data_IF_798958197389
#
_entry.id   IF_798958197389
#
_cell.length_a   1.000
_cell.length_b   1.000
_cell.length_c   1.000
_cell.angle_alpha   90.00
_cell.angle_beta   90.00
_cell.angle_gamma   90.00
#
_symmetry.space_group_name_H-M   'P 1'
#
loop_
_entity.id
_entity.type
_entity.pdbx_description
1 polymer ?
#
# COMPACT_ATOMS: atom_id res chain seq x y z
N UNK A 1 31.96 -55.62 17.67
CA UNK A 1 30.91 -55.81 18.61
C UNK A 1 30.98 -54.30 18.78
N UNK A 2 30.95 -53.17 18.25
CA UNK A 2 31.88 -51.92 18.80
C UNK A 2 30.19 -51.04 17.37
N UNK A 3 29.32 -51.29 16.94
CA UNK A 3 28.48 -50.70 15.95
C UNK A 3 27.10 -50.96 16.17
N UNK A 4 26.67 -51.65 17.49
CA UNK A 4 25.73 -51.25 17.98
C UNK A 4 25.30 -49.92 19.06
N UNK A 5 26.43 -49.61 19.47
CA UNK A 5 26.07 -48.12 20.35
C UNK A 5 25.68 -46.63 19.73
N UNK A 6 26.32 -47.01 18.44
CA UNK A 6 25.49 -45.47 17.76
C UNK A 6 24.62 -45.18 17.66
N UNK A 7 23.50 -45.88 17.31
CA UNK A 7 22.16 -45.63 17.39
C UNK A 7 20.61 -45.46 19.08
N UNK A 8 21.78 -45.10 19.62
CA UNK A 8 21.09 -45.01 21.18
C UNK A 8 21.16 -43.28 21.69
N UNK A 9 22.15 -42.85 20.87
CA UNK A 9 22.23 -41.17 21.13
C UNK A 9 21.64 -40.27 20.23
N UNK A 10 20.34 -40.37 19.22
CA UNK A 10 19.16 -39.58 19.30
C UNK A 10 18.34 -39.76 19.20
N UNK A 11 18.36 -39.43 20.92
CA UNK A 11 17.38 -39.26 21.75
C UNK A 11 17.58 -37.68 21.82
N UNK A 12 17.09 -37.17 20.47
CA UNK A 12 17.36 -35.70 20.48
C UNK A 12 16.30 -34.87 21.54
N UNK A 13 16.90 -34.05 22.03
CA UNK A 13 15.89 -33.54 23.23
C UNK A 13 15.09 -32.87 22.44
N UNK A 14 13.77 -33.06 22.14
CA UNK A 14 12.85 -32.27 21.69
C UNK A 14 12.28 -31.81 23.03
N UNK A 15 12.29 -30.58 23.07
CA UNK A 15 11.59 -29.47 23.46
C UNK A 15 10.40 -29.78 23.15
N UNK A 16 9.25 -30.26 24.12
CA UNK A 16 8.12 -30.57 24.00
C UNK A 16 7.31 -28.92 23.81
N UNK A 17 6.86 -29.00 22.66
CA UNK A 17 5.94 -27.58 23.10
C UNK A 17 4.82 -27.83 23.58
N UNK A 18 4.39 -26.56 24.47
CA UNK A 18 3.34 -26.66 25.12
C UNK A 18 1.88 -26.06 24.46
N UNK A 19 0.77 -26.79 24.67
CA UNK A 19 -0.49 -26.12 24.06
C UNK A 19 -0.51 -25.00 24.86
N UNK A 20 -0.67 -23.56 24.28
CA UNK A 20 -1.56 -22.13 24.53
C UNK A 20 -2.34 -21.71 24.21
N UNK A 21 -3.32 -21.01 25.34
CA UNK A 21 -4.63 -20.62 24.89
C UNK A 21 -4.52 -19.40 24.07
N UNK A 22 -5.30 -19.23 23.16
CA UNK A 22 -5.28 -18.05 22.43
C UNK A 22 -6.58 -17.57 22.25
N UNK A 23 -6.77 -15.91 22.79
CA UNK A 23 -7.73 -15.59 22.69
C UNK A 23 -7.40 -14.21 22.50
N UNK A 24 -8.23 -13.23 21.79
CA UNK A 24 -8.06 -11.16 22.03
C UNK A 24 -9.11 -10.49 22.05
N UNK A 25 -8.98 -9.65 22.25
CA UNK A 25 -10.14 -8.63 22.63
C UNK A 25 -10.45 -7.97 21.36
N UNK A 26 -11.88 -8.46 20.92
CA UNK A 26 -12.55 -8.26 19.90
C UNK A 26 -14.03 -7.13 19.90
N UNK A 27 -14.53 -6.15 19.60
CA UNK A 27 -15.34 -5.37 19.90
C UNK A 27 -15.92 -5.18 21.09
N UNK A 28 -15.03 -4.96 22.09
CA UNK A 28 -15.67 -4.66 23.50
C UNK A 28 -15.71 -6.10 24.69
N UNK A 29 -15.65 -6.84 23.37
CA UNK A 29 -15.27 -8.33 24.32
C UNK A 29 -13.76 -8.53 24.88
N UNK A 30 -14.32 -9.07 26.15
CA UNK A 30 -12.52 -9.40 26.47
C UNK A 30 -12.49 -11.34 26.03
N UNK A 31 -11.59 -11.21 25.67
CA UNK A 31 -10.61 -12.19 25.28
C UNK A 31 -11.84 -13.42 24.51
N UNK A 32 -12.23 -12.96 23.40
CA UNK A 32 -12.72 -13.49 22.39
C UNK A 32 -11.94 -14.81 21.89
N UNK A 33 -12.00 -16.14 22.55
CA UNK A 33 -11.95 -17.20 21.85
C UNK A 33 -11.21 -17.31 20.50
N UNK A 34 -9.95 -18.08 19.93
CA UNK A 34 -9.47 -18.61 19.00
C UNK A 34 -8.53 -19.88 19.14
N UNK A 35 -8.18 -20.39 18.17
CA UNK A 35 -7.87 -21.61 17.90
C UNK A 35 -6.34 -21.73 18.95
N UNK A 36 -6.54 -22.37 19.53
CA UNK A 36 -4.83 -22.50 20.30
C UNK A 36 -3.97 -22.98 19.61
N UNK A 37 -2.42 -22.71 20.06
CA UNK A 37 -1.53 -22.51 19.69
C UNK A 37 -0.27 -23.75 20.28
N UNK A 38 0.47 -23.53 19.74
CA UNK A 38 1.83 -24.99 20.58
C UNK A 38 2.91 -23.95 20.02
N UNK A 39 3.67 -23.86 21.50
CA UNK A 39 4.70 -23.07 21.89
C UNK A 39 5.50 -23.59 22.98
N UNK A 40 7.21 -22.88 22.73
CA UNK A 40 8.03 -22.97 24.10
C UNK A 40 7.24 -22.66 25.15
N UNK A 41 6.91 -21.00 25.22
CA UNK A 41 6.31 -20.28 25.75
C UNK A 41 4.91 -19.82 25.43
N UNK A 42 3.45 -19.73 26.80
CA UNK A 42 2.56 -19.05 26.40
C UNK A 42 2.88 -17.64 27.19
N UNK A 43 1.80 -16.76 26.29
CA UNK A 43 2.04 -15.41 27.06
C UNK A 43 0.54 -15.84 27.40
N UNK A 44 0.38 -15.13 28.67
CA UNK A 44 -0.78 -13.88 29.34
C UNK A 44 -0.76 -12.39 29.19
N UNK A 45 -1.73 -11.14 28.86
CA UNK A 45 -1.50 -10.18 29.28
C UNK A 45 -3.14 -9.74 29.33
N UNK A 46 -3.25 -9.17 30.55
CA UNK A 46 -4.04 -7.86 30.85
C UNK A 46 -3.82 -6.82 30.95
N UNK A 47 -4.38 -5.82 30.38
CA UNK A 47 -4.62 -4.75 30.65
C UNK A 47 -6.04 -4.04 31.02
N UNK A 48 -5.69 -3.79 32.35
CA UNK A 48 -6.99 -2.71 32.82
C UNK A 48 -6.73 -1.30 32.36
N UNK A 49 -7.04 -0.73 31.36
CA UNK A 49 -7.13 0.49 30.42
C UNK A 49 -7.61 1.60 31.88
N UNK A 50 -6.54 2.42 30.92
CA UNK A 50 -7.65 4.04 32.08
C UNK A 50 -8.89 4.43 31.74
N UNK A 51 -9.09 4.16 30.55
CA UNK A 51 -10.47 4.38 29.99
C UNK A 51 -11.50 3.52 30.69
N UNK A 52 -10.85 2.47 31.89
CA UNK A 52 -12.19 1.65 32.57
C UNK A 52 -12.59 0.03 31.14
N UNK A 53 -11.65 -0.02 30.57
CA UNK A 53 -12.05 -1.29 29.60
C UNK A 53 -10.71 -2.33 29.89
N UNK A 54 -11.22 -3.65 30.15
CA UNK A 54 -10.25 -4.21 30.41
C UNK A 54 -9.63 -5.18 29.06
N UNK A 55 -8.94 -5.01 28.51
CA UNK A 55 -7.76 -6.15 26.99
C UNK A 55 -7.55 -7.46 28.15
N UNK A 56 -7.87 -8.49 27.50
CA UNK A 56 -6.80 -9.62 27.25
C UNK A 56 -6.51 -9.96 26.40
N UNK A 57 -4.94 -10.81 26.03
CA UNK A 57 -4.61 -11.20 25.46
C UNK A 57 -4.06 -12.76 25.78
N UNK A 58 -4.34 -14.00 25.08
CA UNK A 58 -3.53 -15.14 25.39
C UNK A 58 -3.00 -15.49 24.03
N UNK A 59 -1.75 -15.95 24.03
CA UNK A 59 -1.29 -16.20 22.80
C UNK A 59 -0.02 -17.06 22.83
N UNK A 60 0.52 -18.13 21.85
CA UNK A 60 1.93 -18.34 21.77
C UNK A 60 2.93 -17.54 22.24
N UNK A 61 3.81 -17.46 22.36
CA UNK A 61 4.85 -16.55 22.03
C UNK A 61 6.36 -16.78 22.24
N UNK A 62 7.47 -16.14 21.77
CA UNK A 62 8.49 -16.66 21.35
C UNK A 62 9.53 -16.91 22.41
N UNK A 63 10.36 -17.97 22.64
CA UNK A 63 11.18 -18.48 23.42
C UNK A 63 12.29 -17.06 23.69
N UNK A 64 13.16 -16.78 24.33
CA UNK A 64 14.53 -16.04 24.54
C UNK A 64 13.77 -14.27 24.37
N UNK A 65 12.85 -13.87 23.63
CA UNK A 65 12.22 -12.56 23.73
C UNK A 65 11.82 -12.26 25.05
N UNK A 66 12.02 -10.71 25.14
CA UNK A 66 11.51 -10.57 26.40
C UNK A 66 10.34 -9.64 26.07
N UNK A 67 9.44 -9.90 26.99
CA UNK A 67 8.02 -8.86 26.71
C UNK A 67 8.18 -7.87 26.94
N UNK A 68 7.76 -6.74 26.26
CA UNK A 68 7.94 -5.29 26.70
C UNK A 68 6.88 -4.50 26.64
N UNK A 69 6.54 -3.90 27.84
CA UNK A 69 5.45 -2.72 27.80
C UNK A 69 5.42 -1.85 27.04
N UNK A 70 4.53 -1.07 27.58
CA UNK A 70 3.91 -0.02 26.46
C UNK A 70 5.06 1.41 27.15
N UNK A 71 5.76 1.56 28.65
CA UNK A 71 6.66 2.06 28.36
C UNK A 71 7.74 1.68 28.68
N UNK A 72 8.13 0.75 27.53
CA UNK A 72 9.71 0.52 26.81
C UNK A 72 10.10 -0.51 28.29
N UNK A 73 9.72 -0.77 29.16
CA UNK A 73 10.59 -1.76 29.92
C UNK A 73 10.30 -3.04 29.42
N UNK A 74 11.10 -4.18 30.05
CA UNK A 74 11.28 -5.32 29.99
C UNK A 74 10.68 -6.37 30.62
N UNK A 75 10.32 -7.56 30.29
CA UNK A 75 10.36 -8.46 30.91
C UNK A 75 10.82 -10.21 30.75
N UNK A 76 11.55 -10.84 31.21
CA UNK A 76 11.80 -11.93 30.72
C UNK A 76 11.92 -13.28 31.58
N UNK A 77 10.91 -12.52 32.91
CA UNK A 77 10.82 -13.91 34.50
C UNK A 77 9.81 -14.87 33.46
N UNK A 78 10.15 -15.89 33.89
CA UNK A 78 9.13 -17.18 33.12
C UNK A 78 8.52 -17.62 34.42
N UNK A 79 7.29 -17.98 34.56
CA UNK A 79 6.40 -18.64 35.19
C UNK A 79 6.28 -17.55 36.62
N UNK A 80 6.02 -16.46 36.48
CA UNK A 80 5.46 -15.15 36.85
C UNK A 80 4.65 -14.49 36.48
N UNK A 81 3.90 -14.07 36.97
CA UNK A 81 3.07 -12.99 36.87
C UNK A 81 3.41 -11.81 37.57
N UNK A 82 3.76 -11.08 36.49
CA UNK A 82 4.27 -9.65 36.76
C UNK A 82 3.02 -8.43 36.55
N UNK A 83 3.03 -7.20 37.35
CA UNK A 83 1.96 -6.53 37.51
C UNK A 83 3.17 -4.90 37.31
N UNK A 84 2.72 -4.69 36.26
CA UNK A 84 3.22 -3.04 35.96
C UNK A 84 2.15 -2.15 35.57
N UNK A 85 2.52 -1.09 36.69
CA UNK A 85 1.20 0.59 36.80
C UNK A 85 2.10 1.28 35.15
N UNK A 86 1.50 1.40 34.33
CA UNK A 86 1.85 2.27 32.77
C UNK A 86 1.22 3.57 32.56
N UNK A 87 1.39 4.57 31.73
CA UNK A 87 -0.15 5.26 31.20
C UNK A 87 -1.04 4.83 30.62
N UNK A 88 -1.05 4.09 30.50
CA UNK A 88 -2.30 2.99 29.53
C UNK A 88 -3.29 2.43 30.44
N UNK A 89 -2.60 2.08 31.85
CA UNK A 89 -3.51 1.77 33.00
C UNK A 89 -2.62 0.51 33.63
N UNK A 90 -2.90 -0.43 34.31
CA UNK A 90 -2.29 -2.00 34.58
C UNK A 90 -2.29 -2.72 34.26
N UNK A 91 -1.34 -3.30 33.74
CA UNK A 91 -1.02 -4.53 33.43
C UNK A 91 -0.83 -5.44 34.22
N UNK A 92 -1.20 -7.00 33.76
CA UNK A 92 -0.68 -8.19 33.99
C UNK A 92 -0.70 -9.06 33.44
N UNK A 93 0.81 -9.28 33.16
CA UNK A 93 1.85 -10.08 32.60
C UNK A 93 2.51 -11.61 32.64
N UNK A 94 2.11 -12.30 31.94
CA UNK A 94 2.64 -14.03 32.65
C UNK A 94 3.37 -14.29 31.47
N UNK A 95 4.82 -14.78 31.27
CA UNK A 95 5.47 -15.60 30.31
C UNK A 95 5.43 -16.88 30.95
N UNK A 96 4.83 -18.14 30.16
CA UNK A 96 4.55 -19.74 31.52
C UNK A 96 5.34 -20.32 30.22
N UNK A 97 5.73 -21.66 30.62
CA UNK A 97 6.72 -23.05 30.31
C UNK A 97 6.05 -24.07 31.05
N UNK A 98 5.32 -24.01 31.56
CA UNK A 98 4.78 -25.17 33.00
C UNK A 98 4.34 -26.38 32.13
N UNK A 99 3.27 -26.16 31.87
CA UNK A 99 2.18 -27.42 31.04
C UNK A 99 1.52 -26.35 30.30
N UNK A 100 0.48 -27.69 29.84
CA UNK A 100 -0.42 -26.84 28.58
C UNK A 100 -1.49 -25.65 29.34
N UNK A 101 -1.73 -25.36 28.50
CA UNK A 101 -2.70 -23.70 29.03
C UNK A 101 -2.42 -23.39 30.44
N UNK A 102 -0.82 -23.12 30.17
CA UNK A 102 -0.29 -22.98 31.38
C UNK A 102 -0.79 -20.70 31.52
N UNK A 103 -1.16 -20.12 30.42
CA UNK A 103 -1.64 -18.80 30.07
C UNK A 103 -2.76 -18.63 30.43
N UNK A 104 -3.51 -19.42 31.39
CA UNK A 104 -5.48 -19.28 31.66
C UNK A 104 -5.45 -18.25 32.57
N UNK A 105 -4.41 -18.18 33.06
CA UNK A 105 -5.03 -16.82 34.29
C UNK A 105 -3.20 -16.18 34.88
N UNK A 106 -2.91 -15.19 35.24
CA UNK A 106 -2.21 -14.62 35.82
C UNK A 106 -1.91 -14.86 37.54
N UNK A 107 -1.44 -16.17 37.75
CA UNK A 107 -1.50 -16.13 39.47
C UNK A 107 -0.42 -16.14 39.67
N UNK A 108 0.18 -15.64 40.53
CA UNK A 108 1.68 -15.30 41.44
C UNK A 108 1.30 -15.55 43.13
N UNK A 109 1.85 -16.62 43.80
CA UNK A 109 2.14 -16.46 44.69
C UNK A 109 3.32 -15.94 44.61
N UNK A 110 3.28 -14.75 45.47
CA UNK A 110 4.79 -14.03 45.46
C UNK A 110 5.10 -12.99 44.74
N UNK A 111 4.73 -11.66 44.78
CA UNK A 111 4.90 -10.57 43.72
C UNK A 111 5.86 -9.88 43.65
N UNK A 112 7.00 -9.99 42.35
CA UNK A 112 8.41 -9.43 42.38
C UNK A 112 7.87 -7.82 41.97
N UNK A 113 7.56 -6.76 43.17
CA UNK A 113 7.71 -5.13 42.57
C UNK A 113 8.77 -4.84 42.24
N UNK A 114 8.67 -4.86 40.61
CA UNK A 114 9.85 -3.68 39.30
C UNK A 114 10.09 -2.76 40.69
N UNK A 115 11.15 -2.31 40.98
CA UNK A 115 11.44 -0.30 41.75
C UNK A 115 10.56 0.24 40.69
N UNK A 116 10.37 1.55 41.01
CA UNK A 116 9.42 2.50 40.93
C UNK A 116 10.63 3.32 39.55
N UNK A 117 10.08 3.61 38.01
CA UNK A 117 11.20 4.50 37.37
C UNK A 117 10.98 6.09 37.78
N UNK A 118 12.41 6.28 38.21
CA UNK A 118 12.71 7.39 38.78
C UNK A 118 12.52 8.49 37.08
N UNK A 119 11.55 9.72 37.46
CA UNK A 119 11.28 10.53 36.15
C UNK A 119 12.35 10.96 35.94
N UNK A 120 13.11 10.52 34.87
CA UNK A 120 14.13 11.09 34.04
C UNK A 120 13.45 12.76 33.21
N UNK A 121 15.03 13.43 33.16
CA UNK A 121 14.16 14.85 33.47
C UNK A 121 13.30 15.40 31.89
N UNK A 122 12.32 16.21 32.11
CA UNK A 122 11.76 16.79 31.01
C UNK A 122 12.65 17.26 29.67
N UNK A 123 12.65 16.21 28.95
CA UNK A 123 13.23 16.89 27.27
C UNK A 123 11.36 17.08 27.14
N UNK A 124 11.22 18.60 26.44
CA UNK A 124 10.16 19.06 26.57
C UNK A 124 8.77 18.08 26.42
N UNK A 125 7.64 17.99 27.15
CA UNK A 125 6.42 17.13 26.35
C UNK A 125 5.89 17.50 25.83
N UNK A 126 5.39 16.90 24.36
CA UNK A 126 4.06 17.30 23.50
C UNK A 126 2.86 16.78 24.18
N UNK A 127 1.84 17.56 23.51
CA UNK A 127 0.38 16.59 23.85
C UNK A 127 0.51 15.57 22.26
N UNK A 128 -0.12 14.24 21.89
CA UNK A 128 -0.39 13.81 20.88
C UNK A 128 -1.28 13.39 20.77
N UNK A 129 -2.02 13.25 19.68
CA UNK A 129 -3.30 12.73 19.75
C UNK A 129 -3.07 10.92 19.91
N UNK A 130 -3.93 10.03 20.66
CA UNK A 130 -4.10 8.78 21.08
C UNK A 130 -5.54 8.00 20.59
N UNK A 131 -5.20 7.28 19.62
CA UNK A 131 -6.31 6.51 19.57
C UNK A 131 -5.60 5.39 18.07
N UNK A 132 -6.54 4.64 17.97
CA UNK A 132 -6.32 3.58 17.07
C UNK A 132 -7.85 3.05 16.01
N UNK A 133 -8.19 3.09 14.73
CA UNK A 133 -8.85 2.29 13.80
C UNK A 133 -8.24 0.96 12.97
N UNK A 134 -9.05 0.39 12.76
CA UNK A 134 -9.31 -0.87 12.16
C UNK A 134 -9.41 -0.83 10.99
N UNK A 135 -10.12 0.19 10.13
CA UNK A 135 -10.44 0.58 8.79
C UNK A 135 -9.23 1.84 8.06
N UNK A 136 -8.57 2.74 9.00
CA UNK A 136 -7.76 2.97 8.76
C UNK A 136 -8.26 4.78 8.84
N UNK A 137 -9.51 4.96 9.22
CA UNK A 137 -10.39 5.99 9.72
C UNK A 137 -9.77 7.28 10.64
N UNK A 138 -9.72 8.19 10.49
CA UNK A 138 -8.61 9.67 11.03
C UNK A 138 -9.30 9.67 12.63
N UNK A 139 -8.48 9.17 13.28
CA UNK A 139 -9.33 9.60 14.56
C UNK A 139 -8.56 10.90 15.50
N UNK A 140 -9.24 11.15 16.31
CA UNK A 140 -8.59 12.00 17.45
C UNK A 140 -9.34 12.44 18.49
N UNK A 141 -9.49 10.94 19.41
CA UNK A 141 -10.89 10.93 20.33
C UNK A 141 -10.07 11.43 21.89
N UNK A 142 -8.67 10.52 21.90
CA UNK A 142 -8.32 11.01 23.34
C UNK A 142 -6.72 11.71 22.80
N UNK A 143 -6.17 12.09 23.57
CA UNK A 143 -4.35 12.60 23.98
C UNK A 143 -3.90 12.16 25.05
N UNK A 144 -2.48 11.88 24.66
CA UNK A 144 -1.88 11.59 25.23
C UNK A 144 -0.50 12.53 25.43
N UNK A 145 0.35 12.81 26.46
CA UNK A 145 1.79 13.56 26.60
C UNK A 145 2.46 12.74 26.23
N UNK A 146 3.79 13.15 25.77
CA UNK A 146 5.30 12.06 25.08
C UNK A 146 6.42 12.81 24.63
N UNK A 147 7.25 12.53 24.31
CA UNK A 147 8.02 13.34 23.99
C UNK A 147 8.16 13.31 22.45
N UNK A 148 7.73 12.45 22.11
CA UNK A 148 7.65 12.85 20.61
C UNK A 148 5.95 11.86 20.91
N UNK A 149 5.63 12.40 19.32
CA UNK A 149 4.17 11.71 18.71
C UNK A 149 4.27 11.11 17.60
N UNK A 150 3.53 9.75 17.43
CA UNK A 150 3.25 8.74 16.48
C UNK A 150 2.01 8.97 15.53
N UNK A 151 2.32 8.84 14.78
CA UNK A 151 1.21 8.27 13.54
C UNK A 151 1.96 6.96 12.77
N UNK A 152 1.19 6.43 12.70
CA UNK A 152 1.29 5.07 11.74
C UNK A 152 0.13 4.54 11.43
N UNK A 153 0.39 4.43 9.92
CA UNK A 153 -0.75 3.89 9.15
C UNK A 153 -0.11 2.62 8.44
N UNK A 154 -0.78 1.34 8.98
CA UNK A 154 -0.27 0.27 8.04
C UNK A 154 -1.64 -0.19 6.95
N UNK A 155 -1.22 -0.79 5.88
CA UNK A 155 -2.14 -1.23 4.69
C UNK A 155 -1.60 -2.92 4.30
N UNK A 156 -2.32 -3.95 4.83
CA UNK A 156 -2.29 -5.12 4.98
C UNK A 156 -3.68 -5.88 4.08
N UNK A 157 -3.31 -6.45 3.40
CA UNK A 157 -4.66 -7.67 3.02
C UNK A 157 -5.83 -6.45 2.25
N UNK A 158 -5.61 -5.35 1.57
CA UNK A 158 -6.98 -4.42 1.84
C UNK A 158 -7.64 -4.14 3.04
N UNK A 159 -6.93 -4.07 4.36
CA UNK A 159 -7.15 -3.78 5.57
C UNK A 159 -6.13 -2.60 6.03
N UNK A 160 -6.98 -1.66 6.62
CA UNK A 160 -6.34 -0.73 7.58
C UNK A 160 -6.41 -0.14 8.20
N UNK A 161 -5.34 -0.10 8.82
CA UNK A 161 -5.19 0.52 10.75
C UNK A 161 -4.34 1.63 10.90
N UNK A 162 -5.08 2.07 11.44
CA UNK A 162 -4.45 3.75 11.98
C UNK A 162 -4.40 3.36 13.51
N UNK A 163 -3.20 3.89 13.88
CA UNK A 163 -2.73 4.00 15.27
C UNK A 163 -1.85 5.39 15.53
N UNK A 164 -2.60 6.47 16.33
CA UNK A 164 -1.67 7.42 16.75
C UNK A 164 -1.53 7.65 18.12
N UNK A 165 -0.22 7.86 18.53
CA UNK A 165 0.09 7.54 19.91
C UNK A 165 1.39 8.10 20.72
N UNK A 166 1.73 8.48 21.72
CA UNK A 166 2.86 8.95 22.00
C UNK A 166 3.84 7.88 21.86
N UNK A 167 5.20 8.64 22.04
CA UNK A 167 6.57 7.83 22.57
C UNK A 167 7.51 8.51 23.40
N UNK A 168 7.97 7.63 24.03
CA UNK A 168 9.32 7.36 24.73
C UNK A 168 10.67 7.86 23.84
N UNK A 169 11.11 7.22 23.37
CA UNK A 169 12.05 7.51 22.37
C UNK A 169 11.55 7.74 20.69
N UNK A 170 12.19 8.24 20.10
CA UNK A 170 11.73 8.11 18.89
C UNK A 170 11.60 6.88 17.62
N UNK A 171 11.50 5.96 17.86
CA UNK A 171 11.83 4.58 17.43
C UNK A 171 10.33 3.87 16.91
N UNK A 172 10.02 3.26 15.75
CA UNK A 172 9.42 2.54 15.85
C UNK A 172 9.63 1.16 15.46
N UNK A 173 9.22 -0.15 16.03
CA UNK A 173 9.46 -1.35 14.86
C UNK A 173 8.29 -1.99 13.90
N UNK A 174 8.64 -2.21 12.38
CA UNK A 174 7.64 -2.75 11.72
C UNK A 174 7.57 -4.74 11.80
N UNK A 175 6.34 -5.03 11.29
CA UNK A 175 6.35 -5.94 10.95
C UNK A 175 7.43 -7.01 10.40
N UNK A 176 8.13 -6.68 9.56
CA UNK A 176 9.70 -7.48 9.14
C UNK A 176 10.69 -6.93 10.15
N UNK A 177 10.54 -6.52 11.66
CA UNK A 177 11.55 -5.82 12.27
C UNK A 177 12.17 -5.22 11.92
N UNK A 178 12.03 -4.28 10.60
CA UNK A 178 12.58 -2.83 10.59
C UNK A 178 12.23 -1.95 11.15
N UNK A 179 13.30 -1.28 11.80
CA UNK A 179 12.63 0.03 12.61
C UNK A 179 12.51 1.84 11.35
N UNK A 180 11.72 2.37 11.94
CA UNK A 180 11.94 3.59 11.69
C UNK A 180 11.68 4.52 12.80
N UNK A 181 13.03 5.49 12.62
CA UNK A 181 13.79 6.30 13.78
C UNK A 181 13.71 7.63 13.42
N UNK A 182 12.90 8.29 11.89
CA UNK A 182 13.36 9.83 11.47
C UNK A 182 12.39 10.72 12.43
N UNK A 183 12.62 11.52 12.70
CA UNK A 183 11.81 12.64 13.17
C UNK A 183 11.44 13.59 12.01
N UNK A 184 10.50 14.22 12.38
CA UNK A 184 10.05 15.12 11.62
C UNK A 184 9.19 14.86 9.80
N UNK A 185 9.50 13.54 9.56
CA UNK A 185 9.01 13.31 8.42
C UNK A 185 7.97 12.15 8.76
N UNK A 186 7.47 12.24 6.82
CA UNK A 186 6.23 11.34 6.96
C UNK A 186 6.85 10.27 6.15
N UNK A 187 7.08 8.96 6.94
CA UNK A 187 7.83 7.65 5.68
C UNK A 187 7.12 7.09 5.17
N UNK A 188 6.74 6.72 3.80
CA UNK A 188 6.27 5.58 3.11
C UNK A 188 7.07 4.14 3.46
N UNK A 189 7.18 3.00 4.00
CA UNK A 189 7.86 2.00 4.42
C UNK A 189 7.08 0.63 3.67
N UNK A 190 7.84 -0.11 2.45
CA UNK A 190 6.89 -1.39 2.39
C UNK A 190 7.49 -2.60 3.14
N UNK A 191 6.87 -3.38 3.88
CA UNK A 191 7.46 -4.42 4.10
C UNK A 191 6.97 -5.56 3.34
N UNK A 192 7.21 -7.05 3.52
CA UNK A 192 6.72 -8.50 2.52
C UNK A 192 5.52 -7.75 2.50
N UNK A 193 4.44 -7.93 3.41
CA UNK A 193 3.12 -8.18 3.87
C UNK A 193 2.26 -6.43 3.97
N UNK A 194 2.92 -5.54 4.06
CA UNK A 194 2.57 -4.63 4.43
C UNK A 194 3.22 -3.22 4.34
N UNK A 195 2.24 -1.80 4.03
CA UNK A 195 2.57 -0.87 3.43
C UNK A 195 2.36 0.41 4.60
N UNK A 196 3.47 0.79 5.22
CA UNK A 196 3.59 1.68 6.45
C UNK A 196 3.54 3.00 6.07
N UNK A 197 2.90 3.94 6.29
CA UNK A 197 3.00 5.65 6.71
C UNK A 197 3.15 5.61 8.29
N UNK A 198 4.74 6.31 8.17
CA UNK A 198 5.17 6.66 9.49
C UNK A 198 5.14 8.05 9.73
N UNK A 199 4.92 8.94 10.79
CA UNK A 199 5.48 10.16 10.93
C UNK A 199 5.77 9.93 12.58
N UNK A 200 7.07 10.46 12.86
CA UNK A 200 7.60 10.41 14.26
C UNK A 200 7.75 12.07 14.47
N UNK A 201 7.07 12.77 15.21
CA UNK A 201 7.24 14.49 15.58
C UNK A 201 7.53 14.80 16.97
N UNK A 202 7.79 15.74 17.75
CA UNK A 202 7.99 16.48 18.45
C UNK A 202 8.02 18.27 18.68
N UNK A 203 7.61 18.51 17.31
CA UNK A 203 7.66 20.00 16.93
C UNK A 203 6.81 20.85 17.77
N UNK A 204 5.41 20.78 17.72
CA UNK A 204 4.12 21.44 17.91
C UNK A 204 3.01 19.99 18.88
N UNK A 205 2.72 20.57 18.85
CA UNK A 205 1.27 19.63 20.17
C UNK A 205 0.46 19.13 18.87
N UNK A 206 -0.05 18.00 18.99
CA UNK A 206 -0.78 17.41 18.12
C UNK A 206 -0.02 16.87 16.61
N UNK A 207 1.30 16.88 16.39
CA UNK A 207 1.99 17.01 15.21
C UNK A 207 1.63 15.67 14.51
N UNK A 208 1.19 14.79 15.32
CA UNK A 208 0.89 13.06 14.29
C UNK A 208 -0.91 13.50 14.26
N UNK A 209 -1.22 14.77 13.98
CA UNK A 209 -2.38 14.91 13.32
C UNK A 209 -2.43 13.94 12.40
N UNK A 210 -1.54 13.83 11.44
CA UNK A 210 -1.52 13.24 10.13
C UNK A 210 0.05 13.51 9.30
N UNK A 211 0.37 12.16 8.36
CA UNK A 211 1.30 11.57 7.73
C UNK A 211 1.18 11.93 5.83
N UNK A 212 1.87 12.58 5.65
CA UNK A 212 1.33 12.96 3.84
C UNK A 212 2.67 12.81 3.74
N UNK A 213 3.15 11.81 2.04
CA UNK A 213 4.27 11.52 1.89
C UNK A 213 4.31 13.15 0.98
N UNK A 214 6.17 13.31 1.13
CA UNK A 214 6.73 14.84 0.23
C UNK A 214 5.86 16.07 0.59
N UNK A 215 5.40 16.18 1.92
CA UNK A 215 4.99 17.40 1.91
C UNK A 215 5.40 17.85 3.56
N UNK A 216 6.13 18.77 3.59
CA UNK A 216 6.52 19.99 4.69
C UNK A 216 5.53 20.02 5.86
N UNK A 217 5.02 19.52 6.79
CA UNK A 217 3.61 20.09 7.66
C UNK A 217 3.52 21.47 7.59
N UNK A 218 2.17 22.23 7.57
CA UNK A 218 1.51 22.77 7.47
C UNK A 218 0.72 23.28 9.04
N UNK A 219 1.21 23.97 9.97
CA UNK A 219 0.70 23.95 11.33
C UNK A 219 -0.76 23.67 11.22
N UNK A 220 -0.94 23.01 12.43
CA UNK A 220 -2.30 22.43 12.35
C UNK A 220 -3.78 23.00 12.45
N UNK A 221 -4.23 23.65 11.35
CA UNK A 221 -5.46 23.77 11.47
C UNK A 221 -6.63 22.28 11.24
N UNK A 222 -7.72 22.30 11.99
CA UNK A 222 -8.74 21.68 12.21
C UNK A 222 -9.02 21.50 10.94
N UNK A 223 -8.49 20.17 9.69
CA UNK A 223 -9.19 20.18 8.40
C UNK A 223 -10.80 20.27 8.66
N UNK A 224 -11.45 20.91 8.48
CA UNK A 224 -12.87 20.51 8.53
C UNK A 224 -12.91 19.76 8.10
N UNK A 225 -13.66 19.01 8.57
CA UNK A 225 -14.88 17.46 8.23
C UNK A 225 -15.60 17.84 7.07
N UNK A 226 -15.27 17.26 5.73
CA UNK A 226 -16.27 17.53 4.52
C UNK A 226 -17.74 16.35 4.26
N UNK A 227 -18.77 16.75 4.40
CA UNK A 227 -19.73 15.74 4.20
C UNK A 227 -19.85 15.36 2.91
N UNK A 228 -19.89 14.07 2.66
CA UNK A 228 -19.60 13.41 1.56
C UNK A 228 -20.73 12.51 0.77
N UNK A 229 -20.91 12.48 -0.40
CA UNK A 229 -21.90 11.11 -0.86
C UNK A 229 -21.13 10.06 -0.40
N UNK A 230 -21.91 8.95 -0.16
CA UNK A 230 -21.80 7.97 0.37
C UNK A 230 -22.55 6.50 -0.48
N UNK A 231 -21.68 6.01 -1.69
CA UNK A 231 -23.05 5.31 -2.55
C UNK A 231 -21.89 4.73 -3.83
N UNK A 232 -23.04 3.12 -3.82
CA UNK A 232 -22.74 2.96 -5.02
C UNK A 232 -23.35 2.23 -6.12
N UNK A 233 -23.32 2.77 -7.57
CA UNK A 233 -24.31 2.12 -8.30
C UNK A 233 -23.54 1.80 -9.54
N UNK A 234 -24.77 0.88 -10.33
CA UNK A 234 -24.02 0.85 -11.83
C UNK A 234 -24.81 1.14 -12.99
N UNK A 235 -24.34 1.58 -13.58
CA UNK A 235 -25.07 2.06 -15.13
C UNK A 235 -25.84 3.12 -15.15
N UNK A 236 -25.64 4.13 -13.77
CA UNK A 236 -26.49 5.64 -13.41
C UNK A 236 -25.48 6.08 -11.86
N UNK A 237 -25.12 7.30 -11.84
CA UNK A 237 -24.84 7.66 -11.32
C UNK A 237 -25.41 7.69 -10.10
N UNK A 238 -24.65 7.66 -8.52
CA UNK A 238 -25.76 7.72 -7.37
C UNK A 238 -25.39 8.88 -6.61
N UNK A 239 -26.62 9.62 -5.80
CA UNK A 239 -26.14 10.42 -5.08
C UNK A 239 -27.55 10.38 -3.32
N UNK A 240 -27.04 9.07 -2.91
CA UNK A 240 -27.77 8.17 -2.14
C UNK A 240 -26.89 8.06 -0.94
N UNK A 241 -27.15 8.00 0.14
CA UNK A 241 -26.08 8.36 1.50
C UNK A 241 -24.91 9.18 1.98
N UNK A 242 -24.78 9.62 2.79
CA UNK A 242 -23.51 10.79 3.42
C UNK A 242 -22.98 9.89 4.12
N UNK A 243 -21.48 10.26 4.40
CA UNK A 243 -20.02 10.81 5.35
C UNK A 243 -19.92 11.50 5.68
N UNK A 244 -18.96 11.68 6.68
CA UNK A 244 -18.15 12.48 7.13
C UNK A 244 -16.36 12.07 6.71
N UNK A 245 -15.22 13.00 6.18
CA UNK A 245 -14.35 12.46 6.19
C UNK A 245 -13.33 14.03 6.30
N UNK A 246 -11.50 13.65 5.64
CA UNK A 246 -11.13 15.08 5.73
C UNK A 246 -11.28 15.02 4.32
N UNK A 247 -11.86 14.07 3.08
CA UNK A 247 -12.06 14.21 1.63
C UNK A 247 -12.78 13.42 1.47
N UNK A 248 -13.69 13.87 0.13
CA UNK A 248 -14.33 13.04 -0.39
C UNK A 248 -13.72 12.22 -1.89
N UNK A 249 -13.98 10.83 -2.01
CA UNK A 249 -14.14 10.34 -2.88
C UNK A 249 -14.84 10.30 -4.24
N UNK A 250 -14.77 10.63 -4.94
CA UNK A 250 -15.76 10.06 -6.60
C UNK A 250 -15.11 9.02 -7.35
N UNK A 251 -15.27 7.82 -7.47
CA UNK A 251 -14.61 6.82 -8.57
C UNK A 251 -15.66 6.65 -9.30
N UNK A 252 -15.35 6.67 -11.17
CA UNK A 252 -16.00 6.37 -11.87
C UNK A 252 -15.27 5.33 -12.98
N UNK A 253 -16.21 4.05 -13.19
CA UNK A 253 -14.95 3.31 -14.12
C UNK A 253 -16.20 2.45 -15.21
N UNK A 254 -15.63 2.65 -16.62
CA UNK A 254 -16.12 2.47 -17.63
C UNK A 254 -15.20 1.25 -18.47
N UNK A 255 -15.75 -0.03 -18.55
CA UNK A 255 -15.14 -0.84 -18.82
C UNK A 255 -15.25 -0.99 -20.70
N UNK A 256 -13.96 -1.11 -20.96
CA UNK A 256 -14.10 -1.46 -22.45
C UNK A 256 -14.50 -2.32 -23.56
N UNK A 257 -15.61 -1.86 -24.58
CA UNK A 257 -16.13 -2.85 -25.43
C UNK A 257 -17.91 -3.06 -24.60
N UNK A 258 -17.57 -2.26 -23.78
CA UNK A 258 -19.63 -2.08 -23.15
C UNK A 258 -19.65 -0.79 -22.59
N UNK A 259 -21.28 -0.98 -22.17
CA UNK A 259 -21.69 0.70 -22.03
C UNK A 259 -21.68 0.84 -20.35
N UNK A 260 -21.21 -0.38 -19.87
CA UNK A 260 -21.46 -0.64 -18.10
C UNK A 260 -20.53 0.37 -17.47
N UNK A 261 -20.80 1.13 -16.83
CA UNK A 261 -20.37 1.72 -16.02
C UNK A 261 -20.81 1.68 -14.51
N UNK A 262 -19.75 1.68 -13.65
CA UNK A 262 -19.52 1.55 -11.65
C UNK A 262 -19.48 3.03 -11.55
N UNK A 263 -20.44 3.04 -10.61
CA UNK A 263 -20.17 4.66 -9.97
C UNK A 263 -19.89 4.75 -8.36
N UNK A 264 -18.92 4.60 -7.68
CA UNK A 264 -18.53 4.61 -5.88
C UNK A 264 -18.46 6.35 -6.01
N UNK A 265 -19.21 6.49 -4.94
CA UNK A 265 -18.73 7.94 -3.59
C UNK A 265 -18.86 7.41 -2.44
N UNK A 266 -17.61 7.99 -1.98
CA UNK A 266 -17.10 7.75 -0.56
C UNK A 266 -16.15 8.99 0.20
N UNK A 267 -16.36 8.31 1.68
CA UNK A 267 -15.37 9.60 2.51
C UNK A 267 -13.89 9.38 2.68
N UNK A 268 -12.70 9.59 2.81
CA UNK A 268 -11.38 9.38 2.81
C UNK A 268 -10.65 9.60 4.30
N UNK A 269 -10.32 9.46 4.88
CA UNK A 269 -9.01 10.52 5.86
C UNK A 269 -8.32 11.00 4.82
N UNK A 270 -7.76 10.43 3.76
CA UNK A 270 -6.59 10.60 2.83
C UNK A 270 -6.89 11.50 1.21
N UNK A 271 -5.85 12.19 1.23
CA UNK A 271 -5.81 13.47 0.47
C UNK A 271 -5.53 12.55 -1.52
N UNK A 272 -5.72 10.88 -1.28
CA UNK A 272 -5.62 10.23 -2.38
C UNK A 272 -6.58 8.71 -2.33
N UNK A 273 -6.34 8.52 -3.58
CA UNK A 273 -7.01 7.18 -3.77
C UNK A 273 -6.41 6.27 -4.24
N UNK A 274 -5.89 4.98 -4.06
CA UNK A 274 -5.34 3.62 -5.03
C UNK A 274 -5.92 2.86 -6.12
N UNK A 275 -5.62 3.34 -7.29
CA UNK A 275 -5.93 2.18 -8.14
C UNK A 275 -5.56 0.70 -8.35
N UNK A 276 -6.34 -0.19 -9.15
CA UNK A 276 -6.24 -1.05 -8.85
C UNK A 276 -4.91 -1.83 -9.18
N UNK A 277 -3.88 -1.47 -10.21
CA UNK A 277 -2.57 -1.47 -9.97
C UNK A 277 -1.56 -0.82 -9.11
N UNK A 278 -2.05 -0.71 -7.75
CA UNK A 278 -1.19 -0.20 -7.24
C UNK A 278 -0.94 1.09 -6.86
N UNK A 279 -1.00 2.09 -7.61
CA UNK A 279 -0.50 3.45 -8.20
C UNK A 279 -1.97 4.55 -7.14
N UNK A 280 -1.47 5.81 -7.63
CA UNK A 280 -2.46 6.12 -6.68
C UNK A 280 -2.67 7.68 -7.55
N UNK A 281 -4.25 8.08 -7.00
CA UNK A 281 -4.33 9.34 -7.63
C UNK A 281 -3.24 10.93 -7.65
N UNK A 282 -2.98 11.76 -8.09
CA UNK A 282 -2.29 12.88 -7.92
C UNK A 282 -2.97 13.55 -6.98
N UNK A 283 -2.82 14.91 -7.41
CA UNK A 283 -3.20 16.03 -6.45
C UNK A 283 -4.42 16.35 -6.22
N UNK A 284 -5.28 16.25 -4.66
CA UNK A 284 -6.49 16.65 -4.87
C UNK A 284 -6.98 17.68 -5.21
N UNK A 285 -8.36 17.52 -5.29
CA UNK A 285 -9.51 18.68 -5.70
C UNK A 285 -9.59 18.21 -7.83
N UNK A 286 -8.43 17.23 -8.36
CA UNK A 286 -8.08 17.36 -9.68
C UNK A 286 -8.82 15.75 -9.75
N UNK A 287 -9.67 15.74 -10.88
CA UNK A 287 -9.86 14.51 -11.89
C UNK A 287 -8.95 13.66 -12.64
N UNK A 288 -8.43 12.43 -11.81
CA UNK A 288 -7.47 11.80 -12.52
C UNK A 288 -8.04 10.35 -13.54
N UNK A 289 -7.45 10.36 -14.08
CA UNK A 289 -7.82 9.81 -15.46
C UNK A 289 -7.12 8.32 -15.48
N UNK A 290 -7.36 6.89 -15.50
CA UNK A 290 -6.28 5.52 -15.59
C UNK A 290 -6.93 4.85 -16.59
N UNK A 291 -6.06 4.18 -17.26
CA UNK A 291 -7.00 2.95 -17.81
C UNK A 291 -5.85 1.74 -17.55
N UNK A 292 -6.69 1.12 -16.61
CA UNK A 292 -5.94 -0.46 -16.27
C UNK A 292 -6.83 -1.86 -16.65
N UNK A 293 -5.81 -2.58 -17.35
CA UNK A 293 -6.80 -4.31 -17.75
C UNK A 293 -8.12 -3.73 -18.35
N UNK A 294 -7.96 -2.69 -19.21
CA UNK A 294 -9.19 -2.39 -20.05
C UNK A 294 -10.67 -2.01 -19.14
N UNK A 295 -10.31 -0.93 -18.06
CA UNK A 295 -11.21 -0.47 -17.72
C UNK A 295 -10.86 1.39 -17.83
N UNK A 296 -11.65 2.09 -17.80
CA UNK A 296 -11.44 3.37 -17.78
C UNK A 296 -11.68 4.08 -15.92
N UNK A 297 -10.71 4.63 -15.81
CA UNK A 297 -11.18 5.04 -13.98
C UNK A 297 -10.84 6.26 -13.68
N UNK A 298 -11.69 7.07 -13.60
CA UNK A 298 -12.21 8.54 -13.55
C UNK A 298 -12.15 8.69 -12.02
N UNK A 299 -11.02 9.38 -11.09
CA UNK A 299 -11.07 9.24 -9.70
C UNK A 299 -10.86 10.56 -9.56
N UNK A 300 -11.81 11.19 -8.29
CA UNK A 300 -11.23 12.63 -7.82
C UNK A 300 -11.54 12.43 -6.39
N UNK A 301 -10.92 12.79 -5.63
CA UNK A 301 -10.28 13.08 -4.38
C UNK A 301 -10.52 14.56 -4.12
N UNK A 302 -11.24 14.79 -3.43
CA UNK A 302 -11.53 16.51 -2.81
C UNK A 302 -12.15 16.65 -1.40
N UNK A 303 -11.54 17.84 -1.17
CA UNK A 303 -11.74 18.75 0.61
C UNK A 303 -12.43 19.98 0.36
N UNK A 304 -12.96 20.23 -1.25
CA UNK A 304 -13.13 21.72 -1.00
C UNK A 304 -14.81 22.28 -1.28
N UNK A 305 -15.29 21.82 -0.14
CA UNK A 305 -16.97 21.83 -0.50
C UNK A 305 -17.30 20.49 0.30
N UNK A 306 -18.69 20.59 0.88
CA UNK A 306 -19.08 19.55 0.97
C UNK A 306 -20.02 19.12 -0.28
N UNK A 307 -20.28 17.75 -0.04
CA UNK A 307 -20.62 16.75 -1.38
C UNK A 307 -19.66 17.06 -2.74
N UNK A 308 -18.49 17.43 -2.74
CA UNK A 308 -17.39 17.68 -3.41
C UNK A 308 -17.38 16.45 -4.42
N UNK A 309 -17.54 15.41 -3.87
CA UNK A 309 -17.37 14.11 -4.77
C UNK A 309 -18.94 14.14 -5.38
N UNK A 310 -19.60 14.73 -5.85
CA UNK A 310 -20.63 14.90 -6.80
C UNK A 310 -20.63 14.41 -7.98
N UNK A 311 -19.11 14.97 -8.63
CA UNK A 311 -18.99 14.70 -9.94
C UNK A 311 -17.45 14.64 -9.85
N UNK A 312 -17.06 14.20 -10.93
CA UNK A 312 -15.59 14.49 -11.78
C UNK A 312 -15.36 15.74 -12.62
N UNK A 313 -15.19 16.62 -12.31
CA UNK A 313 -15.65 18.11 -13.65
C UNK A 313 -15.12 17.99 -14.47
N UNK A 314 -13.89 17.27 -14.68
CA UNK A 314 -13.11 16.95 -16.58
C UNK A 314 -13.89 15.95 -17.25
N UNK A 315 -15.11 15.37 -16.58
CA UNK A 315 -16.21 14.55 -17.19
C UNK A 315 -17.17 15.54 -18.34
N UNK A 316 -16.95 16.77 -18.03
CA UNK A 316 -18.50 17.57 -19.26
C UNK A 316 -17.37 18.35 -19.93
N UNK A 317 -16.50 19.02 -19.99
CA UNK A 317 -15.89 19.44 -20.60
C UNK A 317 -15.29 19.31 -22.08
N UNK A 318 -15.90 18.97 -23.27
CA UNK A 318 -15.95 18.54 -24.80
C UNK A 318 -14.59 19.49 -24.94
N UNK A 319 -13.35 19.01 -25.29
CA UNK A 319 -12.14 19.51 -25.98
C UNK A 319 -12.67 19.15 -27.37
N UNK A 320 -11.83 20.63 -28.01
CA UNK A 320 -11.47 20.82 -29.64
C UNK A 320 -10.53 19.94 -29.61
N UNK A 321 -10.71 18.86 -31.18
CA UNK A 321 -9.48 18.32 -31.65
C UNK A 321 -9.85 18.49 -33.33
N UNK A 322 -8.49 18.50 -33.37
CA UNK A 322 -8.41 18.04 -34.81
C UNK A 322 -8.93 17.09 -35.41
N UNK A 323 -9.13 16.94 -36.66
CA UNK A 323 -9.60 15.81 -37.15
C UNK A 323 -9.45 15.56 -38.83
N UNK A 324 -8.67 14.47 -39.10
CA UNK A 324 -8.22 14.26 -40.41
C UNK A 324 -7.78 12.84 -40.44
N UNK A 325 -7.87 12.28 -42.08
CA UNK A 325 -7.56 10.96 -42.36
C UNK A 325 -6.02 11.25 -43.16
N UNK A 326 -4.85 10.81 -42.97
CA UNK A 326 -3.89 11.00 -44.46
C UNK A 326 -3.25 9.49 -44.58
N UNK A 327 -2.69 9.41 -45.84
CA UNK A 327 -2.22 8.36 -46.12
C UNK A 327 -0.69 8.76 -46.65
N UNK A 328 0.54 7.99 -46.13
CA UNK A 328 1.75 8.43 -46.30
C UNK A 328 2.07 9.80 -46.03
N UNK A 329 2.06 10.08 -45.17
CA UNK A 329 2.24 10.93 -44.14
C UNK A 329 2.56 10.93 -42.57
N UNK A 330 3.10 11.57 -41.91
CA UNK A 330 3.39 11.06 -40.84
C UNK A 330 2.46 12.46 -39.65
N UNK A 331 1.31 13.09 -40.32
CA UNK A 331 0.87 13.83 -40.07
C UNK A 331 -0.48 14.17 -40.70
N UNK A 332 -1.15 14.97 -39.79
CA UNK A 332 -2.29 15.70 -41.38
C UNK A 332 -2.94 16.82 -40.28
N UNK A 333 -3.98 17.39 -41.10
CA UNK A 333 -4.39 18.89 -41.02
C UNK A 333 -5.53 18.60 -41.73
N UNK A 334 -6.80 19.11 -40.99
CA UNK A 334 -8.24 19.04 -41.30
C UNK A 334 -8.85 19.91 -40.78
N UNK A 335 -10.05 19.65 -40.75
CA UNK A 335 -11.33 19.64 -39.51
C UNK A 335 -11.34 19.84 -38.24
N UNK A 336 -12.25 20.05 -37.36
CA UNK A 336 -12.50 20.37 -36.19
C UNK A 336 -13.60 19.31 -36.00
N UNK A 337 -13.23 18.69 -34.94
CA UNK A 337 -14.60 17.75 -33.70
C UNK A 337 -14.03 17.78 -32.32
N UNK A 338 -15.85 17.30 -31.94
CA UNK A 338 -15.81 18.18 -30.08
C UNK A 338 -16.16 16.71 -29.38
N UNK A 339 -14.91 15.97 -28.22
CA UNK A 339 -14.90 15.17 -28.12
C UNK A 339 -14.91 15.23 -26.69
N UNK A 340 -14.30 13.77 -25.73
CA UNK A 340 -13.60 14.42 -24.38
C UNK A 340 -11.94 14.09 -24.74
N UNK A 341 -11.78 13.39 -25.21
CA UNK A 341 -10.50 13.15 -25.91
C UNK A 341 -10.09 13.18 -27.40
N UNK A 342 -8.71 14.12 -27.60
CA UNK A 342 -8.80 14.20 -28.90
C UNK A 342 -7.35 12.60 -29.09
N UNK A 343 -7.83 12.04 -29.74
CA UNK A 343 -6.65 11.10 -30.33
C UNK A 343 -6.12 11.06 -31.34
N UNK A 344 -4.69 10.32 -31.39
CA UNK A 344 -3.59 10.61 -32.58
C UNK A 344 -3.70 8.91 -32.64
N UNK A 345 -3.37 8.24 -34.18
CA UNK A 345 -2.89 7.12 -34.65
C UNK A 345 -2.33 7.10 -35.62
N UNK A 346 -0.77 6.30 -35.68
CA UNK A 346 -0.14 6.54 -37.01
C UNK A 346 0.10 4.99 -37.34
N UNK A 347 0.35 4.37 -38.51
CA UNK A 347 0.97 3.41 -38.27
C UNK A 347 1.67 3.52 -39.38
N UNK A 348 3.13 3.10 -39.45
CA UNK A 348 4.27 3.94 -40.44
C UNK A 348 4.93 2.25 -40.83
N UNK A 349 5.44 1.91 -41.84
CA UNK A 349 6.27 0.71 -42.48
C UNK A 349 7.84 1.32 -42.38
N UNK A 350 8.18 0.42 -41.20
CA UNK A 350 9.38 0.70 -41.65
C UNK A 350 10.84 0.37 -42.21
N UNK A 351 10.11 -0.21 -43.24
CA UNK A 351 10.85 -1.17 -44.63
C UNK A 351 10.66 0.03 -45.56
N UNK A 352 8.94 0.32 -45.83
CA UNK A 352 8.81 1.68 -46.72
C UNK A 352 8.49 2.83 -46.03
N UNK A 353 9.02 3.72 -45.67
CA UNK A 353 8.52 5.11 -44.92
C UNK A 353 7.14 5.54 -45.91
N UNK A 354 7.11 5.26 -46.98
CA UNK A 354 6.05 6.34 -47.91
C UNK A 354 4.76 5.18 -47.45
N UNK A 355 4.85 4.03 -46.95
CA UNK A 355 3.47 3.15 -46.71
C UNK A 355 3.50 3.77 -44.73
N UNK A 356 2.67 4.80 -44.81
CA UNK A 356 2.30 5.64 -43.37
C UNK A 356 0.65 5.77 -43.18
N UNK A 357 0.31 5.46 -42.25
CA UNK A 357 -1.49 5.99 -42.12
C UNK A 357 -1.53 7.10 -40.83
N UNK A 358 -2.28 8.06 -40.88
CA UNK A 358 -2.76 8.89 -40.03
C UNK A 358 -3.80 9.34 -39.78
N UNK A 359 -4.22 9.46 -38.04
CA UNK A 359 -5.73 9.35 -38.20
C UNK A 359 -5.63 10.25 -36.66
N UNK A 360 -6.44 11.39 -36.91
CA UNK A 360 -6.87 12.22 -35.74
C UNK A 360 -8.09 12.45 -35.67
N UNK A 361 -8.80 12.57 -34.08
CA UNK A 361 -9.82 12.56 -33.99
C UNK A 361 -10.51 12.87 -32.78
N UNK A 362 -11.86 12.69 -32.21
CA UNK A 362 -12.06 13.22 -30.86
C UNK A 362 -13.11 11.68 -30.56
N UNK A 363 -12.82 11.43 -29.16
CA UNK A 363 -13.41 10.43 -28.82
C UNK A 363 -13.62 10.58 -27.60
N UNK A 364 -15.08 9.29 -27.01
CA UNK A 364 -15.79 10.37 -25.92
C UNK A 364 -14.90 9.03 -24.76
N UNK A 365 -14.05 8.42 -24.84
CA UNK A 365 -13.17 7.80 -24.16
C UNK A 365 -11.66 7.71 -24.51
N UNK A 366 -10.73 7.57 -23.44
CA UNK A 366 -9.32 7.66 -23.84
C UNK A 366 -8.69 6.37 -24.16
N UNK A 367 -9.77 5.18 -24.33
CA UNK A 367 -9.29 4.05 -24.98
C UNK A 367 -8.76 3.25 -25.84
N UNK A 368 -7.64 3.30 -26.26
CA UNK A 368 -7.29 3.21 -27.55
C UNK A 368 -6.79 1.64 -27.50
N UNK A 369 -6.75 0.95 -28.48
CA UNK A 369 -5.86 0.00 -28.39
C UNK A 369 -4.77 -0.26 -29.97
N UNK A 370 -3.76 -1.29 -29.71
CA UNK A 370 -2.46 -1.52 -30.22
C UNK A 370 -3.42 -2.51 -31.73
N UNK A 371 -3.27 -2.83 -32.75
CA UNK A 371 -3.33 -3.80 -33.50
C UNK A 371 -3.45 -5.01 -33.16
N UNK A 372 -2.35 -5.11 -32.26
CA UNK A 372 -2.39 -7.07 -31.26
C UNK A 372 -3.50 -6.70 -30.10
N UNK A 373 -4.13 -5.94 -29.79
CA UNK A 373 -5.49 -5.44 -28.73
C UNK A 373 -4.64 -5.17 -27.51
N UNK A 374 -3.28 -5.29 -27.26
CA UNK A 374 -3.15 -4.13 -26.39
C UNK A 374 -3.75 -3.04 -25.82
N UNK A 375 -4.25 -2.38 -24.84
CA UNK A 375 -4.32 -1.45 -24.31
C UNK A 375 -3.27 -0.15 -24.02
N UNK A 376 -3.59 0.89 -24.62
CA UNK A 376 -3.13 2.31 -24.61
C UNK A 376 -3.02 2.60 -22.87
N UNK A 377 -2.42 3.11 -22.53
CA UNK A 377 -2.39 2.77 -21.11
C UNK A 377 -1.98 4.53 -20.22
N UNK A 378 -1.35 4.89 -21.42
CA UNK A 378 -0.73 6.57 -20.29
C UNK A 378 -0.81 7.74 -20.94
N UNK A 379 -1.93 8.18 -21.09
CA UNK A 379 -2.79 10.01 -21.20
C UNK A 379 -1.71 9.98 -21.17
N UNK A 380 -1.88 11.45 -22.53
CA UNK A 380 -1.03 12.75 -22.75
C UNK A 380 0.03 12.17 -23.03
N UNK A 381 0.49 11.15 -23.64
CA UNK A 381 1.70 10.81 -23.79
C UNK A 381 1.63 9.77 -24.65
N UNK A 382 3.05 9.73 -25.77
CA UNK A 382 2.74 9.03 -27.20
C UNK A 382 3.24 7.58 -26.67
N UNK A 383 2.44 6.29 -27.08
CA UNK A 383 3.04 5.15 -27.01
C UNK A 383 3.40 4.31 -28.42
N UNK A 384 3.93 3.41 -28.53
CA UNK A 384 4.43 3.20 -29.51
C UNK A 384 4.88 1.77 -29.52
N UNK A 385 4.26 0.87 -30.36
CA UNK A 385 4.59 -0.43 -30.52
C UNK A 385 4.67 -1.43 -32.07
N UNK A 386 5.87 -2.25 -31.92
CA UNK A 386 6.39 -2.77 -33.24
C UNK A 386 4.99 -3.87 -33.51
N UNK A 387 4.91 -4.43 -34.53
CA UNK A 387 4.40 -5.77 -35.33
C UNK A 387 4.69 -6.07 -36.47
N UNK A 388 6.03 -6.32 -36.53
CA UNK A 388 6.82 -7.04 -37.35
C UNK A 388 7.56 -5.85 -38.00
N UNK A 389 7.49 -5.53 -39.42
CA UNK A 389 8.02 -4.13 -39.64
C UNK A 389 6.91 -2.56 -40.10
N UNK A 390 6.03 -2.66 -38.83
CA UNK A 390 4.88 -1.75 -38.65
C UNK A 390 5.35 -0.88 -36.95
N UNK A 391 5.47 0.25 -37.24
CA UNK A 391 5.49 1.02 -35.97
C UNK A 391 4.38 1.19 -36.07
N UNK A 392 3.58 1.13 -34.93
CA UNK A 392 2.49 2.00 -34.30
C UNK A 392 2.32 2.96 -33.01
N UNK A 393 1.59 4.35 -33.40
CA UNK A 393 2.27 4.98 -32.22
C UNK A 393 0.75 5.96 -32.39
N UNK A 394 0.92 5.93 -30.82
CA UNK A 394 -0.99 6.04 -30.55
C UNK A 394 -1.12 7.23 -29.31
N UNK A 395 -1.53 8.36 -29.22
CA UNK A 395 -2.23 8.93 -28.13
C UNK A 395 -3.60 9.28 -27.96
N UNK A 396 -3.89 9.53 -26.74
CA UNK A 396 -5.00 10.22 -26.04
C UNK A 396 -4.86 10.88 -25.05
N UNK A 397 -5.26 12.35 -25.31
CA UNK A 397 -5.17 13.72 -24.55
C UNK A 397 -6.60 14.20 -23.92
N UNK A 398 -6.47 15.01 -23.38
CA UNK A 398 -7.50 15.74 -22.48
C UNK A 398 -7.95 17.24 -22.55
N UNK A 399 -7.01 17.56 -23.42
CA UNK A 399 -7.66 19.93 -23.72
C UNK A 399 -6.87 19.88 -24.95
N UNK A 400 -7.59 20.91 -25.32
CA UNK A 400 -7.72 21.40 -27.09
C UNK A 400 -6.76 21.15 -27.73
N UNK A 401 -6.96 20.43 -29.18
CA UNK A 401 -5.48 20.70 -30.13
C UNK A 401 -4.30 19.85 -29.61
N UNK A 402 -4.79 18.54 -28.55
CA UNK A 402 -3.64 18.39 -27.65
C UNK A 402 -2.95 16.71 -29.31
N UNK A 403 -3.76 16.57 -29.76
CA UNK A 403 -3.29 15.07 -30.85
C UNK A 403 -2.82 15.73 -31.78
N UNK A 404 -1.28 16.56 -31.44
CA UNK A 404 -0.46 16.73 -32.29
C UNK A 404 0.44 15.45 -32.22
N UNK A 405 1.26 15.63 -33.57
CA UNK A 405 1.96 13.90 -34.08
C UNK A 405 2.89 13.57 -33.12
N UNK A 406 3.12 12.26 -33.03
CA UNK A 406 4.30 11.43 -32.27
C UNK A 406 5.19 11.96 -33.12
N UNK A 407 6.48 12.46 -32.25
CA UNK A 407 7.79 12.28 -32.74
C UNK A 407 8.17 10.56 -33.07
N UNK A 408 9.16 10.35 -33.94
CA UNK A 408 9.85 9.23 -34.52
C UNK A 408 10.75 8.99 -33.13
N UNK A 409 10.73 7.81 -32.21
CA UNK A 409 11.35 7.30 -31.51
C UNK A 409 12.77 6.41 -32.80
N UNK A 410 14.06 7.08 -32.57
CA UNK A 410 15.11 6.30 -32.71
C UNK A 410 15.02 4.74 -32.72
N UNK A 411 15.22 4.03 -33.69
CA UNK A 411 15.03 2.50 -33.33
C UNK A 411 15.96 1.84 -32.59
N UNK A 412 15.76 1.04 -31.67
CA UNK A 412 17.18 0.80 -31.25
C UNK A 412 18.09 0.05 -32.98
N UNK A 413 19.26 0.32 -32.90
CA UNK A 413 20.24 -0.05 -34.13
C UNK A 413 20.02 -2.04 -33.98
N UNK A 414 19.80 -2.26 -34.60
CA UNK A 414 19.99 -3.70 -35.11
C UNK A 414 21.32 -4.04 -34.73
N UNK A 415 21.56 -4.66 -33.31
CA UNK A 415 22.54 -5.16 -33.20
C UNK A 415 23.30 -5.90 -34.44
N UNK A 416 24.67 -5.62 -34.82
CA UNK A 416 25.52 -5.68 -36.03
C UNK A 416 24.67 -7.47 -36.07
N UNK A 417 23.93 -7.64 -36.97
CA UNK A 417 23.73 -9.24 -37.76
C UNK A 417 25.25 -9.56 -37.91
N UNK A 418 25.73 -10.00 -36.92
CA UNK A 418 27.03 -10.98 -37.59
C UNK A 418 26.47 -11.70 -38.84
N UNK A 419 26.75 -11.39 -40.01
CA UNK A 419 27.12 -12.06 -41.76
C UNK A 419 27.57 -13.64 -40.58
N UNK A 420 27.58 -14.12 -40.44
CA UNK A 420 27.85 -15.46 -40.43
C UNK A 420 27.81 -15.92 -41.87
N UNK A 421 29.03 -15.37 -42.45
CA UNK A 421 29.15 -15.77 -43.75
C UNK A 421 29.94 -17.14 -43.62
N UNK A 422 28.61 -18.18 -44.31
CA UNK A 422 28.85 -19.46 -44.26
C UNK A 422 30.12 -19.75 -44.54
N UNK A 423 31.52 -20.09 -43.65
CA UNK A 423 32.52 -20.71 -43.72
C UNK A 423 32.12 -21.69 -42.63
N UNK A 424 31.37 -22.81 -43.04
CA UNK A 424 32.07 -24.51 -42.41
C UNK A 424 33.52 -24.24 -42.51
N UNK A 425 33.80 -24.61 -40.99
CA UNK A 425 34.92 -24.76 -40.96
C UNK A 425 34.87 -25.90 -39.32
N UNK A 426 34.64 -27.01 -39.50
CA UNK A 426 34.45 -27.91 -38.63
C UNK A 426 36.26 -28.12 -37.59
N UNK A 427 35.87 -27.57 -36.43
CA UNK A 427 36.65 -27.69 -35.24
C UNK A 427 36.31 -28.20 -33.76
N UNK A 428 34.92 -27.88 -33.38
CA UNK A 428 34.12 -28.42 -32.53
C UNK A 428 33.77 -29.69 -32.38
N UNK A 429 33.82 -30.17 -33.40
CA UNK A 429 33.30 -31.94 -33.55
C UNK A 429 34.02 -32.60 -33.63
N UNK A 430 35.42 -32.00 -34.22
CA UNK A 430 36.93 -32.67 -34.22
C UNK A 430 37.51 -33.15 -32.18
N UNK A 431 37.15 -32.24 -32.31
CA UNK A 431 37.37 -32.43 -30.21
C UNK A 431 36.78 -33.54 -29.47
N UNK A 432 35.26 -33.38 -29.90
CA UNK A 432 34.63 -34.54 -29.07
C UNK A 432 34.29 -35.81 -29.38
N UNK A 433 34.63 -35.86 -31.10
CA UNK A 433 35.13 -37.54 -31.26
C UNK A 433 36.45 -37.96 -31.10
N UNK A 434 37.65 -36.59 -30.89
CA UNK A 434 38.79 -37.10 -30.43
C UNK A 434 38.95 -37.87 -28.96
N UNK A 435 37.98 -37.21 -28.00
CA UNK A 435 38.01 -37.60 -27.00
C UNK A 435 37.06 -39.07 -26.83
N UNK A 436 36.02 -38.99 -28.00
CA UNK A 436 35.69 -40.98 -27.52
C UNK A 436 36.49 -42.08 -27.44
N UNK A 437 37.50 -41.50 -29.00
CA UNK A 437 38.58 -42.41 -29.34
C UNK A 437 39.36 -42.60 -28.78
N UNK A 438 39.52 -41.99 -27.32
CA UNK A 438 40.64 -42.01 -26.48
C UNK A 438 40.00 -42.86 -25.18
N UNK A 439 38.43 -43.04 -25.08
CA UNK A 439 38.14 -43.59 -23.87
C UNK A 439 37.65 -45.48 -24.65
N UNK A 440 38.29 -46.01 -25.58
CA UNK A 440 37.90 -47.09 -25.88
C UNK A 440 39.52 -47.68 -26.23
#
# INVERSE_FOLDING_TARGET
MLRFLFLLNFAFLFSEAIRCRSCYSYNGQACVNAPDCESDVCLYEQLNAANGITHVLRTCYTKGKAYQFDDGVTMSNLNQCVTRTTRQGQYYVALCTTQDMCNNDCKTQTQPTLPPVNPTPLLGSVTCYECSTNDGTDCQTNTCEGAYCLYERRLFNNQMYLRKSCLIEPTIQLDDETTVASVGLCEVRNTVNSRYFVKICNDVNLCNNYCNPGQTPPIPQRQPLVRCYDCESSDSDCFTGSCEGNFCIFERQLRVGTTKTYYRKSCSALAYAQYPDGTYTGVPNVCNFRVINDVEYNVKVCNTGNLCNSQCTQDTSAVTCTECSAVNSDDCSGGTCQGRFCTFVRSKNQLDPTKSTVKKSCATTSILSFPDNSAYTNINHCQYKMAGSIQTAIKACNTSFCNTACSDIPLPTPAPQNSVSSKVCNAEILITLLLLVLAV
#
